data_IF_640357790261
#
_entry.id   IF_640357790261
#
_cell.length_a   1.000
_cell.length_b   1.000
_cell.length_c   1.000
_cell.angle_alpha   90.00
_cell.angle_beta   90.00
_cell.angle_gamma   90.00
#
_symmetry.space_group_name_H-M   'P 1'
#
loop_
_entity.id
_entity.type
_entity.pdbx_description
1 polymer ?
#
# COMPACT_ATOMS: atom_id res chain seq x y z
N UNK A 1 39.65 -28.85 57.56
CA UNK A 1 38.95 -27.60 58.53
C UNK A 1 38.66 -26.79 57.69
N UNK A 2 37.18 -25.63 57.97
CA UNK A 2 36.34 -25.09 57.57
C UNK A 2 37.17 -23.46 57.29
N UNK A 3 36.92 -22.74 56.58
CA UNK A 3 35.87 -22.09 56.43
C UNK A 3 36.12 -21.10 54.60
N UNK A 4 34.77 -20.90 54.51
CA UNK A 4 34.27 -20.57 53.15
C UNK A 4 34.65 -18.55 53.63
N UNK A 5 34.95 -17.97 52.65
CA UNK A 5 34.01 -16.57 52.13
C UNK A 5 34.20 -15.77 51.38
N UNK A 6 33.60 -15.86 50.15
CA UNK A 6 33.12 -14.84 49.26
C UNK A 6 32.76 -13.24 49.64
N UNK A 7 33.60 -12.50 49.52
CA UNK A 7 33.10 -10.62 49.29
C UNK A 7 33.79 -10.55 48.24
N UNK A 8 32.48 -9.74 47.37
CA UNK A 8 32.82 -9.22 46.31
C UNK A 8 32.55 -7.69 46.86
N UNK A 9 33.69 -6.82 46.20
CA UNK A 9 33.66 -5.38 46.56
C UNK A 9 34.10 -4.85 45.53
N UNK A 10 33.40 -4.25 45.14
CA UNK A 10 33.15 -2.83 43.59
C UNK A 10 34.01 -1.82 44.28
N UNK A 11 34.66 -1.38 44.12
CA UNK A 11 35.62 -0.48 44.36
C UNK A 11 35.46 1.18 43.37
N UNK A 12 34.12 1.89 43.33
CA UNK A 12 33.73 3.02 42.81
C UNK A 12 34.35 3.96 43.15
N UNK A 13 35.33 4.78 42.96
CA UNK A 13 35.31 6.09 43.16
C UNK A 13 34.53 6.96 43.40
N UNK A 14 33.93 7.20 44.44
CA UNK A 14 33.25 8.44 45.00
C UNK A 14 33.72 9.36 45.29
N UNK A 15 34.32 10.73 43.98
CA UNK A 15 34.29 11.36 44.43
C UNK A 15 33.73 12.66 44.91
N UNK A 16 33.36 13.05 46.25
CA UNK A 16 32.38 14.01 46.29
C UNK A 16 32.45 15.42 46.62
N UNK A 17 32.26 15.48 45.40
CA UNK A 17 32.35 17.27 45.09
C UNK A 17 31.21 17.82 45.93
N UNK A 18 31.25 18.53 46.27
CA UNK A 18 29.65 19.52 47.12
C UNK A 18 29.72 20.64 46.31
N UNK A 19 28.33 20.79 45.15
CA UNK A 19 28.01 21.77 44.72
C UNK A 19 26.87 21.90 44.84
N UNK A 20 26.09 22.85 44.72
CA UNK A 20 24.95 23.19 45.53
C UNK A 20 23.75 23.00 44.56
N UNK A 21 22.64 23.37 44.51
CA UNK A 21 21.07 22.67 44.33
C UNK A 21 20.80 23.33 42.68
N UNK A 22 21.37 21.73 42.09
CA UNK A 22 21.71 21.99 40.50
C UNK A 22 21.21 20.95 39.78
N UNK A 23 19.92 20.42 39.74
CA UNK A 23 19.41 18.91 38.70
C UNK A 23 19.97 18.96 37.34
N UNK A 24 21.39 18.31 37.83
CA UNK A 24 22.16 17.60 36.79
C UNK A 24 21.92 16.21 36.18
N UNK A 25 20.38 16.71 35.17
CA UNK A 25 20.73 15.41 34.37
C UNK A 25 20.98 14.71 33.60
N UNK A 26 21.25 13.49 33.91
CA UNK A 26 22.10 12.42 33.17
C UNK A 26 22.24 12.78 30.96
N UNK A 27 23.43 13.11 30.56
CA UNK A 27 22.89 12.95 29.16
C UNK A 27 22.12 11.16 28.99
N UNK A 28 21.10 11.43 28.39
CA UNK A 28 20.09 10.37 27.96
C UNK A 28 20.89 9.67 26.98
N UNK A 29 20.97 8.42 27.38
CA UNK A 29 22.27 7.60 26.28
C UNK A 29 21.17 7.54 25.01
N UNK A 30 21.86 7.73 24.27
CA UNK A 30 21.39 8.02 22.85
C UNK A 30 20.77 6.28 22.68
N UNK A 31 19.27 5.93 22.51
CA UNK A 31 18.93 4.52 22.51
C UNK A 31 19.52 4.86 20.54
N UNK A 32 20.50 3.75 20.71
CA UNK A 32 20.58 3.08 19.34
C UNK A 32 19.83 2.51 19.00
N UNK A 33 18.91 3.27 17.76
CA UNK A 33 17.50 2.52 17.41
C UNK A 33 17.95 1.56 16.81
N UNK A 34 17.80 0.08 17.69
CA UNK A 34 18.35 -1.34 16.99
C UNK A 34 17.34 -1.19 15.62
N UNK A 35 18.43 -1.08 14.80
CA UNK A 35 17.84 -1.71 13.43
C UNK A 35 16.51 -2.72 13.35
N UNK A 36 15.43 -1.30 12.92
CA UNK A 36 14.31 -2.57 12.88
C UNK A 36 14.42 -2.88 11.90
N UNK A 37 13.74 -4.32 11.27
CA UNK A 37 13.92 -5.22 10.44
C UNK A 37 12.78 -5.24 9.70
N UNK A 38 12.64 -5.17 8.50
CA UNK A 38 11.02 -5.49 7.73
C UNK A 38 10.99 -6.67 8.18
N UNK A 39 9.48 -7.19 8.14
CA UNK A 39 9.32 -8.68 8.44
C UNK A 39 8.69 -9.57 7.80
N UNK A 40 8.52 -10.35 6.88
CA UNK A 40 7.27 -11.40 6.50
C UNK A 40 7.06 -12.14 7.60
N UNK A 41 5.75 -12.00 7.84
CA UNK A 41 4.70 -12.88 8.78
C UNK A 41 3.34 -13.46 8.27
N UNK A 42 3.04 -14.88 8.94
CA UNK A 42 2.01 -15.29 8.61
C UNK A 42 1.20 -15.40 9.71
N UNK A 43 -0.12 -13.88 9.17
CA UNK A 43 -1.09 -13.54 9.98
C UNK A 43 -2.41 -14.40 10.55
N UNK A 44 -2.44 -14.99 11.73
CA UNK A 44 -3.77 -15.26 12.04
C UNK A 44 -4.59 -16.49 11.17
N UNK A 45 -3.12 -17.51 10.34
CA UNK A 45 -3.56 -18.68 9.79
C UNK A 45 -3.92 -18.89 8.54
N UNK A 46 -4.00 -17.41 7.53
CA UNK A 46 -4.77 -17.64 6.55
C UNK A 46 -4.09 -16.27 5.75
N UNK A 47 -3.00 -15.73 5.45
CA UNK A 47 -2.71 -14.72 5.04
C UNK A 47 -0.66 -14.44 5.46
N UNK A 48 -0.15 -14.53 4.90
CA UNK A 48 0.84 -14.35 4.21
C UNK A 48 1.62 -12.45 4.04
N UNK A 49 2.08 -12.15 5.20
CA UNK A 49 2.56 -10.35 4.97
C UNK A 49 3.75 -9.98 5.21
N UNK A 50 4.06 -9.23 3.78
CA UNK A 50 5.19 -8.14 4.60
C UNK A 50 5.17 -7.09 5.38
N UNK A 51 5.41 -6.73 6.68
CA UNK A 51 5.29 -5.27 6.89
C UNK A 51 7.06 -4.57 6.85
N UNK A 52 7.22 -3.59 6.89
CA UNK A 52 8.06 -2.27 6.29
C UNK A 52 8.73 -2.20 8.26
N UNK A 53 10.04 -1.79 8.43
CA UNK A 53 10.01 -1.38 9.89
C UNK A 53 10.46 0.21 9.82
N UNK A 54 9.62 0.24 11.04
CA UNK A 54 9.40 1.83 11.08
C UNK A 54 10.73 3.07 10.50
N UNK A 55 10.29 3.87 10.36
CA UNK A 55 11.77 5.09 9.36
C UNK A 55 12.60 4.44 7.99
N UNK A 56 12.14 3.26 7.88
CA UNK A 56 12.82 2.35 6.23
C UNK A 56 11.70 3.67 5.20
N UNK A 57 12.66 3.55 4.26
CA UNK A 57 12.30 4.20 2.92
C UNK A 57 12.57 3.06 1.46
N UNK A 58 11.35 1.84 1.76
CA UNK A 58 11.50 0.23 1.71
C UNK A 58 10.83 0.71 -0.43
N UNK A 59 11.69 -0.20 -1.36
CA UNK A 59 11.57 -0.31 -2.61
C UNK A 59 11.30 -1.97 -2.65
N UNK A 60 10.29 -1.95 -2.42
CA UNK A 60 9.69 -3.68 -2.42
C UNK A 60 9.04 -3.66 -4.33
N UNK A 61 9.76 -4.74 -4.32
CA UNK A 61 9.49 -6.13 -5.70
C UNK A 61 9.19 -6.99 -5.27
N UNK A 62 7.22 -7.20 -5.58
CA UNK A 62 7.57 -9.25 -5.48
C UNK A 62 7.03 -9.76 -6.89
N UNK A 63 7.83 -10.74 -7.11
CA UNK A 63 7.95 -11.80 -7.72
C UNK A 63 6.83 -13.03 -7.68
N UNK A 64 5.98 -13.26 -8.88
CA UNK A 64 5.19 -14.55 -8.43
C UNK A 64 5.63 -15.84 -9.73
N UNK A 65 5.91 -16.91 -9.16
CA UNK A 65 5.95 -18.18 -9.89
C UNK A 65 5.07 -19.52 -9.41
N UNK A 66 4.19 -20.04 -10.20
CA UNK A 66 3.49 -21.34 -10.15
C UNK A 66 3.98 -22.53 -9.86
N UNK A 67 4.47 -22.89 -9.10
CA UNK A 67 4.74 -24.33 -8.65
C UNK A 67 3.66 -25.44 -8.44
N UNK A 68 3.54 -26.62 -9.45
CA UNK A 68 2.69 -27.79 -9.23
C UNK A 68 3.79 -28.68 -8.57
N UNK A 69 2.88 -29.09 -7.23
CA UNK A 69 3.28 -30.13 -6.44
C UNK A 69 2.95 -31.38 -6.83
N UNK A 70 2.74 -32.63 -7.33
CA UNK A 70 1.99 -33.18 -7.79
C UNK A 70 0.63 -33.39 -8.60
N UNK A 71 -0.28 -33.90 -8.65
CA UNK A 71 -1.58 -33.82 -9.68
C UNK A 71 -2.33 -32.81 -9.48
N UNK A 72 -2.48 -32.19 -8.37
CA UNK A 72 -4.00 -31.51 -7.42
C UNK A 72 -3.29 -30.72 -7.14
N UNK A 73 -1.53 -30.37 -6.47
CA UNK A 73 -0.82 -29.26 -5.82
C UNK A 73 -0.51 -27.91 -7.01
N UNK A 74 -1.04 -27.24 -6.25
CA UNK A 74 -0.20 -25.92 -7.05
C UNK A 74 -0.46 -24.70 -6.00
N UNK A 75 0.64 -24.19 -5.76
CA UNK A 75 1.50 -23.30 -4.84
C UNK A 75 1.62 -21.90 -5.73
N UNK A 76 1.45 -20.56 -4.97
CA UNK A 76 1.91 -19.59 -5.24
C UNK A 76 3.64 -19.47 -4.49
N UNK A 77 4.67 -19.32 -5.70
CA UNK A 77 5.74 -18.99 -5.38
C UNK A 77 6.04 -17.19 -5.02
N UNK A 78 6.00 -16.82 -3.83
CA UNK A 78 6.72 -15.23 -3.87
C UNK A 78 7.53 -14.93 -3.52
N UNK A 79 8.49 -13.89 -3.92
CA UNK A 79 9.55 -13.71 -3.62
C UNK A 79 9.81 -11.89 -3.35
N UNK A 80 9.50 -11.81 -2.13
CA UNK A 80 9.84 -10.55 -1.76
C UNK A 80 11.24 -9.62 -1.66
N UNK A 81 10.97 -9.11 -2.45
CA UNK A 81 13.02 -8.41 -2.45
C UNK A 81 12.76 -7.09 -2.42
N UNK A 82 13.43 -6.22 -1.11
CA UNK A 82 13.57 -4.90 -0.65
C UNK A 82 15.32 -4.57 -0.39
N UNK A 83 15.37 -3.15 -0.69
CA UNK A 83 16.27 -2.40 -0.28
C UNK A 83 17.18 -2.92 0.93
N UNK A 84 16.23 -3.37 2.31
CA UNK A 84 16.90 -4.08 3.40
C UNK A 84 16.59 -5.17 3.66
N UNK A 85 17.54 -5.67 4.77
CA UNK A 85 17.28 -6.88 5.06
C UNK A 85 15.89 -6.86 5.51
N UNK A 86 15.31 -8.25 4.95
CA UNK A 86 13.83 -9.24 5.33
C UNK A 86 13.88 -10.01 6.37
N UNK A 87 13.45 -9.55 7.70
CA UNK A 87 13.39 -11.02 8.76
C UNK A 87 12.20 -11.67 7.98
N UNK A 88 12.26 -13.17 8.23
CA UNK A 88 11.40 -14.44 8.00
C UNK A 88 11.30 -14.37 9.63
N UNK A 89 9.19 -14.40 10.29
CA UNK A 89 9.14 -14.61 11.20
C UNK A 89 8.90 -15.88 11.21
N UNK A 90 8.94 -17.43 12.22
CA UNK A 90 8.40 -18.54 12.42
C UNK A 90 7.62 -18.84 12.05
N UNK A 91 6.25 -18.00 12.21
CA UNK A 91 4.91 -18.19 12.13
C UNK A 91 5.20 -18.33 9.94
N UNK A 92 5.84 -17.74 9.58
CA UNK A 92 5.98 -17.51 7.94
C UNK A 92 7.22 -18.71 7.69
N UNK A 93 8.04 -19.20 7.97
CA UNK A 93 8.97 -20.00 7.95
C UNK A 93 7.95 -21.26 8.13
N UNK A 94 6.80 -21.97 8.95
CA UNK A 94 6.25 -22.74 9.24
C UNK A 94 5.29 -23.35 8.63
N UNK A 95 4.65 -22.31 8.08
CA UNK A 95 3.41 -22.13 7.32
C UNK A 95 3.44 -22.01 5.69
N UNK A 96 4.52 -21.00 5.58
CA UNK A 96 4.78 -20.80 4.20
C UNK A 96 5.62 -21.20 3.42
N UNK A 97 6.64 -21.99 4.41
CA UNK A 97 8.01 -22.09 3.94
C UNK A 97 8.39 -21.37 3.46
N UNK A 98 8.69 -20.01 3.98
CA UNK A 98 9.98 -18.84 3.66
C UNK A 98 11.04 -19.45 3.67
N UNK A 99 11.63 -18.84 3.02
CA UNK A 99 13.67 -19.19 3.26
C UNK A 99 14.40 -18.13 2.14
N UNK A 100 15.30 -17.70 2.41
CA UNK A 100 16.66 -17.18 1.51
C UNK A 100 16.82 -17.54 0.79
N UNK A 101 16.28 -17.26 -0.77
CA UNK A 101 16.75 -18.06 -1.82
C UNK A 101 18.44 -18.03 -1.96
N UNK A 102 18.97 -16.63 -0.98
CA UNK A 102 20.89 -16.87 -1.57
C UNK A 102 21.26 -16.49 -0.04
N UNK A 103 22.03 -17.95 -0.07
CA UNK A 103 22.95 -17.85 1.48
C UNK A 103 23.39 -16.54 1.75
N UNK A 104 23.20 -15.76 2.92
CA UNK A 104 23.80 -14.57 3.20
C UNK A 104 23.30 -13.15 3.04
N UNK A 105 22.40 -13.43 1.63
CA UNK A 105 21.36 -12.17 1.60
C UNK A 105 20.31 -11.75 1.91
N UNK A 106 19.89 -10.68 2.81
CA UNK A 106 18.56 -11.25 3.33
C UNK A 106 17.72 -10.19 2.73
N UNK A 107 18.08 -9.88 1.82
CA UNK A 107 16.92 -8.52 1.00
C UNK A 107 16.06 -9.51 0.29
N UNK A 108 16.10 -10.70 0.32
CA UNK A 108 15.42 -11.33 -0.54
C UNK A 108 14.70 -12.31 0.40
N UNK A 109 13.01 -12.64 0.40
CA UNK A 109 12.60 -13.82 1.15
C UNK A 109 12.14 -14.79 0.15
N UNK A 110 12.00 -15.96 -0.16
CA UNK A 110 10.88 -16.70 -1.05
C UNK A 110 10.10 -17.34 -0.26
N UNK A 111 8.45 -17.23 -0.19
CA UNK A 111 8.01 -18.13 0.15
C UNK A 111 6.75 -18.95 -0.78
N UNK A 112 6.71 -19.89 0.02
CA UNK A 112 5.52 -20.79 -0.94
C UNK A 112 3.67 -20.86 -0.55
N UNK A 113 3.01 -20.25 -0.84
CA UNK A 113 1.33 -20.19 -0.38
C UNK A 113 0.74 -21.53 -1.33
N UNK A 114 0.21 -21.83 -0.66
CA UNK A 114 -0.99 -22.97 -0.95
C UNK A 114 -2.27 -22.05 -1.95
N UNK A 115 -2.33 -22.82 -3.17
CA UNK A 115 -3.27 -22.77 -4.39
C UNK A 115 -4.43 -22.86 -3.99
N UNK A 116 -5.53 -22.72 -3.11
CA UNK A 116 -6.80 -23.11 -2.29
C UNK A 116 -7.62 -24.09 -3.79
N UNK A 117 -8.06 -25.18 -3.55
CA UNK A 117 -8.73 -25.83 -4.48
C UNK A 117 -10.40 -25.53 -4.03
N UNK A 118 -10.88 -24.38 -4.94
CA UNK A 118 -11.88 -23.56 -4.67
C UNK A 118 -12.23 -22.65 -3.92
N UNK A 119 -11.01 -21.81 -3.23
CA UNK A 119 -11.42 -20.58 -2.51
C UNK A 119 -11.50 -19.43 -2.86
N UNK A 120 -12.48 -19.20 -2.13
CA UNK A 120 -12.83 -17.93 -2.10
C UNK A 120 -12.26 -16.54 -1.96
N UNK A 121 -10.94 -17.22 -1.29
CA UNK A 121 -10.21 -16.43 -0.22
C UNK A 121 -9.46 -14.62 -0.82
N UNK A 122 -10.24 -13.92 -0.31
CA UNK A 122 -9.75 -12.57 -1.31
C UNK A 122 -8.40 -11.94 -0.81
N UNK A 123 -7.41 -12.23 -0.57
CA UNK A 123 -6.44 -11.91 -0.69
C UNK A 123 -5.10 -13.26 -0.59
N UNK A 124 -4.24 -13.18 -1.18
CA UNK A 124 -2.98 -14.20 -1.15
C UNK A 124 -1.73 -13.91 -0.12
N UNK A 125 -1.95 -12.23 0.20
CA UNK A 125 -0.73 -11.77 0.59
C UNK A 125 -0.88 -10.42 0.93
N UNK A 126 -0.48 -10.15 2.05
CA UNK A 126 -0.53 -8.52 2.63
C UNK A 126 0.78 -7.73 2.28
N UNK A 127 0.77 -6.36 2.12
CA UNK A 127 1.90 -5.70 2.30
C UNK A 127 1.54 -4.41 3.32
N UNK A 128 2.54 -4.35 3.74
CA UNK A 128 2.39 -2.84 4.70
C UNK A 128 3.61 -2.05 4.90
N UNK A 129 3.80 -0.96 3.78
CA UNK A 129 4.75 -0.06 3.55
C UNK A 129 5.15 0.84 5.03
N UNK A 130 4.63 0.91 5.33
CA UNK A 130 4.86 1.89 6.93
C UNK A 130 4.36 3.13 6.96
N UNK A 131 5.72 4.01 7.15
CA UNK A 131 5.37 5.33 7.35
C UNK A 131 6.61 6.20 6.70
N UNK A 132 7.19 5.57 6.08
CA UNK A 132 8.11 6.96 5.19
C UNK A 132 7.40 6.70 3.34
N UNK A 133 7.76 7.63 2.75
CA UNK A 133 7.82 7.33 1.58
C UNK A 133 8.23 6.05 0.52
N UNK A 134 7.56 5.29 0.59
CA UNK A 134 7.87 4.13 0.05
C UNK A 134 7.52 3.31 -1.24
N UNK A 135 7.99 2.43 -1.51
CA UNK A 135 7.90 1.98 -3.17
C UNK A 135 7.52 0.62 -3.52
N UNK A 136 6.34 -0.13 -4.01
CA UNK A 136 6.32 -1.14 -4.32
C UNK A 136 5.93 -1.35 -5.49
N UNK A 137 6.68 -2.88 -6.28
CA UNK A 137 6.30 -3.02 -7.30
C UNK A 137 5.59 -4.54 -7.50
N UNK A 138 4.49 -4.59 -7.94
CA UNK A 138 4.10 -6.47 -7.83
C UNK A 138 4.51 -6.52 -9.71
N UNK A 139 4.66 -7.57 -9.67
CA UNK A 139 4.95 -8.68 -11.24
C UNK A 139 3.27 -8.34 -11.92
N UNK A 140 3.20 -7.69 -13.27
CA UNK A 140 2.49 -7.49 -13.61
C UNK A 140 1.43 -8.33 -14.03
N UNK A 141 1.72 -9.73 -14.47
CA UNK A 141 0.81 -10.61 -15.04
C UNK A 141 0.48 -11.40 -13.60
N UNK A 142 0.98 -10.77 -12.15
CA UNK A 142 0.81 -11.35 -11.34
C UNK A 142 -0.66 -12.20 -10.64
N UNK A 143 -0.91 -13.66 -10.62
CA UNK A 143 -2.62 -14.30 -10.83
C UNK A 143 -2.66 -14.12 -9.11
N UNK A 144 -1.22 -14.04 -8.09
CA UNK A 144 -2.02 -14.00 -6.67
C UNK A 144 -2.63 -12.96 -6.06
N UNK A 145 -3.84 -12.63 -5.45
CA UNK A 145 -3.93 -11.72 -4.98
C UNK A 145 -3.29 -10.55 -3.67
N UNK A 146 -2.76 -9.63 -4.08
CA UNK A 146 -1.94 -8.98 -3.11
C UNK A 146 -3.15 -7.92 -2.23
N UNK A 147 -3.28 -7.57 -1.10
CA UNK A 147 -3.89 -6.20 -0.12
C UNK A 147 -2.52 -5.30 0.02
N UNK A 148 -2.22 -4.25 -0.77
CA UNK A 148 -1.07 -3.37 -0.38
C UNK A 148 -1.89 -2.18 0.32
N UNK A 149 -1.06 -1.92 1.29
CA UNK A 149 -1.07 -0.35 2.21
C UNK A 149 -0.02 0.52 2.33
N UNK A 150 0.23 1.85 1.98
CA UNK A 150 1.14 2.55 1.65
C UNK A 150 1.24 2.90 2.97
N UNK A 151 0.27 3.81 3.84
CA UNK A 151 0.15 3.81 4.78
C UNK A 151 0.95 5.39 5.07
N UNK A 152 1.92 5.51 5.61
CA UNK A 152 2.09 7.19 5.91
C UNK A 152 3.02 7.80 4.84
N UNK A 153 3.17 8.75 4.00
CA UNK A 153 3.92 9.03 2.90
C UNK A 153 3.57 9.55 2.01
N UNK A 154 4.22 9.38 1.54
CA UNK A 154 3.99 10.03 -0.54
C UNK A 154 4.36 8.59 -1.24
N UNK A 155 4.01 7.68 -1.38
CA UNK A 155 4.24 6.57 -1.57
C UNK A 155 3.76 6.07 -2.74
N UNK A 156 4.43 5.01 -3.67
CA UNK A 156 4.45 4.83 -5.31
C UNK A 156 3.77 3.12 -5.46
N UNK A 157 2.85 2.82 -5.53
CA UNK A 157 2.26 1.31 -5.76
C UNK A 157 2.04 1.36 -7.14
N UNK A 158 2.92 -0.01 -7.73
CA UNK A 158 2.51 -0.20 -8.85
C UNK A 158 1.67 -1.56 -8.81
N UNK A 159 0.83 -2.06 -9.20
CA UNK A 159 0.12 -3.43 -8.89
C UNK A 159 -0.68 -4.16 -9.93
N UNK A 160 -0.82 -4.95 -9.69
CA UNK A 160 -1.01 -6.12 -11.04
C UNK A 160 -3.02 -5.74 -11.26
N UNK A 161 -3.69 -5.60 -11.94
CA UNK A 161 -4.74 -5.29 -12.27
C UNK A 161 -5.72 -6.49 -10.83
N UNK A 162 -5.00 -7.64 -10.27
CA UNK A 162 -5.60 -8.45 -9.90
C UNK A 162 -5.35 -7.81 -7.70
N UNK A 163 -4.47 -7.10 -7.78
CA UNK A 163 -3.99 -6.07 -6.63
C UNK A 163 -4.93 -5.06 -5.88
N UNK A 164 -5.84 -4.96 -4.57
CA UNK A 164 -6.21 -3.81 -4.07
C UNK A 164 -5.12 -3.07 -3.47
N UNK A 165 -5.13 -1.88 -3.76
CA UNK A 165 -3.84 -0.88 -3.62
C UNK A 165 -4.86 0.32 -2.77
N UNK A 166 -4.28 0.43 -1.66
CA UNK A 166 -4.13 1.73 -0.82
C UNK A 166 -2.98 2.71 -0.34
N UNK A 167 -3.26 4.10 -0.91
CA UNK A 167 -2.59 5.13 -0.39
C UNK A 167 -2.50 4.87 1.13
N UNK A 168 -3.41 5.10 1.76
CA UNK A 168 -3.82 5.50 2.96
C UNK A 168 -3.16 7.24 3.14
N UNK A 169 -2.36 7.89 3.99
CA UNK A 169 -1.94 8.93 4.36
C UNK A 169 -1.21 9.08 3.57
N UNK A 170 -0.88 10.30 2.67
CA UNK A 170 -0.31 11.05 1.97
C UNK A 170 -0.34 11.77 0.53
N UNK A 171 0.05 12.27 -0.47
CA UNK A 171 0.12 12.40 -1.61
C UNK A 171 0.30 11.35 -2.09
N UNK A 172 -0.03 10.19 -2.96
CA UNK A 172 0.46 9.16 -3.64
C UNK A 172 0.13 8.68 -4.45
N UNK A 173 1.30 7.99 -5.61
CA UNK A 173 0.51 7.63 -6.65
C UNK A 173 0.16 6.12 -7.23
N UNK A 174 -0.26 5.86 -7.39
CA UNK A 174 -0.86 4.25 -7.67
C UNK A 174 -1.08 4.58 -9.24
N UNK A 175 -0.74 2.94 -9.51
CA UNK A 175 -0.73 2.81 -10.53
C UNK A 175 -1.14 1.23 -10.89
N UNK A 176 -2.68 1.14 -11.20
CA UNK A 176 -3.29 -0.38 -11.60
C UNK A 176 -4.31 -0.43 -10.42
N UNK A 177 -4.32 -1.82 -9.88
CA UNK A 177 -5.35 -1.90 -9.00
C UNK A 177 -6.79 -1.96 -8.84
N UNK A 178 -7.58 -3.41 -9.40
CA UNK A 178 -8.89 -3.48 -9.45
C UNK A 178 -9.34 -3.95 -8.38
N UNK A 179 -8.83 -4.96 -7.71
CA UNK A 179 -9.05 -5.77 -6.97
C UNK A 179 -10.21 -7.11 -7.38
N UNK A 180 -10.27 -7.65 -6.33
CA UNK A 180 -11.47 -8.67 -6.62
C UNK A 180 -12.87 -7.57 -6.51
N UNK A 181 -13.89 -8.14 -7.36
CA UNK A 181 -15.17 -8.11 -7.19
C UNK A 181 -15.55 -6.22 -7.41
N UNK A 182 -14.65 -5.59 -8.01
CA UNK A 182 -14.63 -4.09 -8.43
C UNK A 182 -14.66 -3.43 -7.23
N UNK A 183 -13.56 -3.95 -5.79
CA UNK A 183 -12.91 -3.04 -5.17
C UNK A 183 -11.63 -2.46 -5.53
N UNK A 184 -11.62 -1.18 -6.57
CA UNK A 184 -11.03 -1.11 -6.81
C UNK A 184 -9.57 -0.01 -5.92
N UNK A 185 -8.83 0.40 -6.57
CA UNK A 185 -7.87 1.47 -5.44
C UNK A 185 -7.93 2.22 -5.05
N UNK A 186 -7.70 2.87 -3.96
CA UNK A 186 -7.68 3.77 -2.71
C UNK A 186 -7.07 4.39 -2.91
N UNK A 187 -6.90 6.35 -2.68
CA UNK A 187 -5.84 7.09 -2.67
C UNK A 187 -5.91 6.87 -1.19
N UNK A 188 -6.53 7.78 -0.49
CA UNK A 188 -6.72 7.93 0.79
C UNK A 188 -7.07 9.81 1.04
N UNK A 189 -6.65 10.29 2.84
CA UNK A 189 -6.13 11.48 3.02
C UNK A 189 -4.90 12.05 1.79
N UNK A 190 -4.98 13.12 1.13
CA UNK A 190 -3.63 13.98 0.56
C UNK A 190 -4.40 14.42 -1.26
N UNK A 191 -3.43 14.82 -1.22
CA UNK A 191 -3.61 14.88 -3.14
C UNK A 191 -2.61 13.72 -4.23
N UNK A 192 -3.80 12.88 -4.30
CA UNK A 192 -3.32 11.31 -4.87
C UNK A 192 -3.33 11.15 -6.64
N UNK A 193 -2.91 10.99 -7.20
CA UNK A 193 -2.75 10.11 -8.68
C UNK A 193 -2.64 8.62 -8.42
N UNK A 194 -4.21 8.32 -9.41
CA UNK A 194 -4.74 7.25 -9.19
C UNK A 194 -4.15 7.05 -11.09
N UNK A 195 -3.73 5.93 -11.58
CA UNK A 195 -3.87 5.84 -13.11
C UNK A 195 -4.19 4.33 -13.42
N UNK A 196 -4.72 4.05 -14.46
CA UNK A 196 -4.90 2.88 -14.94
C UNK A 196 -6.13 2.01 -14.04
N UNK A 197 -6.98 2.88 -13.95
CA UNK A 197 -8.01 2.50 -13.06
C UNK A 197 -8.87 1.37 -13.48
N UNK A 198 -9.16 -0.04 -12.98
CA UNK A 198 -9.16 -1.17 -14.34
C UNK A 198 -10.57 -1.25 -13.87
N UNK A 199 -11.46 -0.67 -12.96
CA UNK A 199 -12.71 -1.16 -12.59
C UNK A 199 -13.29 0.48 -11.35
N UNK A 200 -13.41 0.63 -10.84
CA UNK A 200 -13.81 1.27 -9.07
C UNK A 200 -12.14 2.01 -8.83
N UNK A 201 -12.42 3.33 -8.77
CA UNK A 201 -11.48 4.17 -7.50
C UNK A 201 -12.18 5.42 -7.32
N UNK A 202 -11.06 5.24 -5.79
CA UNK A 202 -12.08 6.40 -5.37
C UNK A 202 -10.34 7.14 -4.96
N UNK A 203 -10.51 8.52 -4.86
CA UNK A 203 -9.33 9.59 -4.74
C UNK A 203 -8.93 9.81 -3.07
N UNK A 204 -10.23 9.81 -2.67
CA UNK A 204 -10.36 10.05 -0.94
C UNK A 204 -10.72 11.87 -0.42
N UNK A 205 -10.10 12.15 0.46
CA UNK A 205 -9.51 13.26 0.75
C UNK A 205 -8.65 14.36 0.07
N UNK A 206 -8.91 15.40 -0.22
CA UNK A 206 -7.86 16.41 -1.12
C UNK A 206 -7.94 16.45 -2.82
N UNK A 207 -7.12 17.15 -3.19
CA UNK A 207 -7.58 16.81 -4.77
C UNK A 207 -6.71 16.44 -5.60
N UNK A 208 -7.36 15.17 -5.77
CA UNK A 208 -7.08 13.63 -6.84
C UNK A 208 -7.24 13.86 -7.81
N UNK A 209 -6.57 13.40 -8.99
CA UNK A 209 -6.29 12.99 -10.21
C UNK A 209 -6.49 11.90 -10.60
N UNK A 210 -7.35 11.45 -11.06
CA UNK A 210 -8.16 9.77 -11.64
C UNK A 210 -7.90 9.64 -12.87
N UNK A 211 -7.58 8.25 -13.40
CA UNK A 211 -7.72 8.13 -14.82
C UNK A 211 -7.90 6.92 -15.02
N UNK A 212 -9.12 6.47 -15.79
CA UNK A 212 -9.92 5.74 -16.27
C UNK A 212 -8.43 4.48 -16.95
N UNK A 213 -8.76 3.69 -18.05
CA UNK A 213 -8.91 2.78 -19.28
C UNK A 213 -9.47 2.78 -20.15
N UNK A 214 -9.26 2.19 -21.25
CA UNK A 214 -9.52 1.98 -22.66
C UNK A 214 -11.39 1.22 -22.34
N UNK A 215 -11.74 1.11 -20.92
CA UNK A 215 -12.76 -0.08 -20.64
C UNK A 215 -14.03 0.74 -19.32
N UNK A 216 -14.89 0.24 -19.30
CA UNK A 216 -16.02 1.53 -18.13
C UNK A 216 -15.26 1.17 -17.15
N UNK A 217 -15.12 2.37 -16.71
CA UNK A 217 -14.81 2.33 -15.24
C UNK A 217 -15.78 3.10 -14.38
N UNK A 218 -15.44 2.81 -13.08
CA UNK A 218 -16.05 4.02 -12.58
C UNK A 218 -15.10 4.96 -11.37
N UNK A 219 -15.32 6.04 -10.96
CA UNK A 219 -14.08 7.24 -10.67
C UNK A 219 -14.92 7.55 -9.78
N UNK A 220 -14.53 7.95 -8.59
CA UNK A 220 -14.80 8.92 -7.46
C UNK A 220 -13.91 9.82 -7.05
N UNK A 221 -14.00 11.33 -7.50
CA UNK A 221 -12.99 12.24 -6.72
C UNK A 221 -13.06 12.12 -5.18
N UNK A 222 -14.34 11.97 -4.54
CA UNK A 222 -14.77 12.32 -2.96
C UNK A 222 -14.55 13.24 -2.46
N UNK A 223 -14.01 14.00 -1.49
CA UNK A 223 -13.75 15.51 -0.86
C UNK A 223 -12.68 16.07 -1.67
N UNK A 224 -12.89 16.57 -2.13
CA UNK A 224 -11.79 17.74 -2.92
C UNK A 224 -11.84 18.69 -3.93
N UNK A 225 -11.49 19.26 -4.77
CA UNK A 225 -11.07 19.68 -6.39
C UNK A 225 -10.49 18.87 -7.17
N UNK A 226 -11.35 17.47 -7.90
CA UNK A 226 -10.67 16.78 -8.53
C UNK A 226 -11.19 16.89 -10.20
N UNK A 227 -9.76 15.83 -10.45
CA UNK A 227 -9.45 16.06 -11.77
C UNK A 227 -9.84 14.36 -12.38
N UNK A 228 -10.64 14.17 -12.85
CA UNK A 228 -11.35 12.75 -13.36
C UNK A 228 -11.46 12.71 -15.26
N UNK A 229 -10.82 11.73 -15.47
CA UNK A 229 -10.42 11.59 -17.11
C UNK A 229 -11.01 9.72 -17.02
N UNK A 230 -12.13 9.49 -17.91
CA UNK A 230 -12.35 8.81 -18.20
C UNK A 230 -11.59 7.68 -19.30
N UNK A 231 -11.69 8.29 -19.95
CA UNK A 231 -10.98 7.70 -21.13
C UNK A 231 -11.54 7.69 -22.71
N UNK A 232 -11.39 5.75 -22.62
CA UNK A 232 -12.63 5.39 -23.74
C UNK A 232 -13.35 4.18 -22.45
N UNK A 233 -14.75 4.12 -23.13
CA UNK A 233 -15.30 3.08 -22.71
C UNK A 233 -16.50 3.47 -22.42
N UNK A 234 -17.83 2.62 -21.09
CA UNK A 234 -18.39 3.22 -20.75
C UNK A 234 -18.76 4.44 -19.55
N UNK A 235 -18.26 5.44 -19.04
CA UNK A 235 -17.49 5.84 -17.48
C UNK A 235 -18.29 6.07 -16.75
N UNK A 236 -18.73 6.41 -15.67
CA UNK A 236 -19.19 6.48 -14.58
C UNK A 236 -17.83 7.27 -13.58
N UNK A 237 -18.42 8.89 -13.78
CA UNK A 237 -17.48 9.61 -13.06
C UNK A 237 -18.13 10.62 -12.22
N UNK A 238 -17.77 10.72 -10.78
CA UNK A 238 -18.23 11.42 -9.60
C UNK A 238 -17.38 12.46 -9.35
N UNK A 239 -17.55 13.42 -9.27
CA UNK A 239 -16.92 14.55 -8.78
C UNK A 239 -16.90 14.27 -7.10
N UNK A 240 -17.93 14.70 -6.51
CA UNK A 240 -17.99 14.86 -4.99
C UNK A 240 -18.37 16.04 -4.74
N UNK A 241 -17.21 16.22 -3.48
CA UNK A 241 -17.59 17.84 -2.66
C UNK A 241 -16.23 18.62 -3.14
N UNK A 242 -16.29 19.42 -3.70
CA UNK A 242 -15.55 21.09 -4.30
C UNK A 242 -15.92 21.17 -5.70
N UNK A 243 -15.05 21.60 -5.89
CA UNK A 243 -14.40 22.31 -7.77
C UNK A 243 -14.16 21.40 -8.62
N UNK A 244 -14.74 20.61 -9.43
CA UNK A 244 -14.36 19.42 -10.03
C UNK A 244 -14.16 19.23 -11.19
N UNK A 245 -13.17 18.65 -12.19
CA UNK A 245 -13.31 18.77 -13.60
C UNK A 245 -13.30 17.41 -13.84
N UNK A 246 -14.64 17.12 -15.09
CA UNK A 246 -14.52 16.06 -15.29
C UNK A 246 -14.80 15.49 -16.66
N UNK A 247 -13.85 14.78 -17.27
CA UNK A 247 -13.67 14.29 -18.44
C UNK A 247 -14.55 12.86 -18.97
N UNK A 248 -15.21 12.92 -19.35
CA UNK A 248 -15.52 11.17 -20.01
C UNK A 248 -15.04 10.89 -20.89
N UNK A 249 -14.42 11.89 -22.10
CA UNK A 249 -13.71 11.35 -23.71
C UNK A 249 -14.69 10.59 -24.08
N UNK A 250 -14.09 9.67 -24.69
CA UNK A 250 -14.54 8.72 -25.67
C UNK A 250 -15.74 7.53 -25.08
N UNK A 251 -17.21 7.68 -25.48
CA UNK A 251 -17.85 6.65 -25.30
C UNK A 251 -19.26 7.15 -24.37
N UNK A 252 -20.42 6.16 -24.26
CA UNK A 252 -21.28 6.87 -23.54
C UNK A 252 -21.60 6.79 -22.03
N UNK A 253 -20.99 8.18 -21.82
CA UNK A 253 -20.69 8.27 -20.49
C UNK A 253 -21.78 9.03 -19.48
N UNK A 254 -21.53 8.79 -18.10
CA UNK A 254 -22.05 9.58 -17.50
C UNK A 254 -21.36 10.57 -15.83
N UNK A 255 -21.85 11.48 -16.16
CA UNK A 255 -20.82 12.57 -15.13
C UNK A 255 -21.72 13.23 -14.17
N UNK A 256 -21.45 13.02 -13.08
CA UNK A 256 -21.89 13.59 -12.09
C UNK A 256 -20.88 14.97 -10.70
N UNK A 257 -21.02 15.67 -10.99
CA UNK A 257 -19.93 16.74 -10.61
C UNK A 257 -20.73 16.80 -9.13
N UNK A 258 -21.31 16.47 -8.82
CA UNK A 258 -22.24 16.65 -7.54
C UNK A 258 -22.14 18.10 -6.88
N UNK A 259 -21.37 18.14 -5.81
CA UNK A 259 -21.58 19.63 -4.89
C UNK A 259 -20.12 20.59 -5.02
N UNK A 260 -20.44 21.51 -6.11
CA UNK A 260 -19.86 22.42 -5.97
C UNK A 260 -19.53 23.17 -7.63
N UNK A 261 -18.50 24.00 -7.40
CA UNK A 261 -18.90 24.62 -8.95
C UNK A 261 -17.86 24.03 -9.77
N UNK A 262 -18.93 23.20 -10.80
CA UNK A 262 -18.01 22.05 -11.32
C UNK A 262 -18.10 22.19 -12.91
N UNK A 263 -16.85 21.57 -13.51
CA UNK A 263 -16.89 21.90 -14.87
C UNK A 263 -16.84 19.80 -15.74
N UNK A 264 -17.68 19.57 -16.41
CA UNK A 264 -17.79 18.80 -17.35
C UNK A 264 -18.05 19.02 -18.94
N UNK A 265 -17.41 17.54 -19.11
CA UNK A 265 -16.85 17.51 -20.72
C UNK A 265 -17.50 15.78 -20.94
N UNK A 266 -18.23 15.89 -21.46
CA UNK A 266 -18.84 14.44 -21.97
C UNK A 266 -17.57 13.84 -22.91
N UNK A 267 -18.05 14.27 -23.90
CA UNK A 267 -16.78 14.23 -25.24
C UNK A 267 -17.48 13.62 -26.63
N UNK A 268 -17.43 12.46 -27.27
CA UNK A 268 -17.52 11.94 -28.20
C UNK A 268 -18.44 11.02 -27.55
N UNK A 269 -19.79 11.44 -27.63
CA UNK A 269 -20.66 9.59 -27.60
C UNK A 269 -21.92 10.62 -27.20
N UNK A 270 -22.96 9.53 -26.44
CA UNK A 270 -24.45 9.78 -25.77
C UNK A 270 -24.19 9.67 -24.30
N UNK A 271 -24.03 10.67 -23.89
CA UNK A 271 -23.40 11.37 -22.35
C UNK A 271 -24.67 11.54 -21.53
N UNK A 272 -24.78 11.34 -20.24
CA UNK A 272 -25.37 11.91 -19.19
C UNK A 272 -24.68 12.66 -18.69
N UNK A 273 -24.61 14.11 -17.99
CA UNK A 273 -23.80 14.71 -17.55
C UNK A 273 -24.92 15.86 -16.15
N UNK A 274 -24.73 16.23 -15.20
CA UNK A 274 -24.93 16.26 -14.28
C UNK A 274 -24.07 17.06 -12.97
N UNK A 275 -23.61 18.70 -12.81
CA UNK A 275 -23.18 19.37 -12.11
C UNK A 275 -23.70 19.28 -10.68
N UNK A 276 -25.21 18.67 -10.41
CA UNK A 276 -25.63 19.44 -9.01
C UNK A 276 -25.68 20.48 -8.63
N UNK A 277 -25.70 20.87 -7.38
CA UNK A 277 -25.46 22.20 -6.68
C UNK A 277 -24.77 23.03 -7.20
N UNK A 278 -24.95 24.48 -7.62
CA UNK A 278 -23.09 25.10 -7.56
C UNK A 278 -23.62 25.76 -8.96
N UNK A 279 -22.60 26.16 -9.20
CA UNK A 279 -22.47 27.30 -10.53
C UNK A 279 -21.38 26.25 -11.62
N UNK A 280 -22.07 25.39 -12.76
CA UNK A 280 -21.61 24.43 -13.19
C UNK A 280 -21.82 25.03 -14.79
N UNK A 281 -20.77 24.71 -15.48
CA UNK A 281 -20.13 24.27 -16.68
C UNK A 281 -20.42 23.19 -17.49
N UNK A 282 -21.10 22.82 -18.30
CA UNK A 282 -21.42 21.14 -18.68
C UNK A 282 -21.26 21.57 -20.27
N UNK A 283 -20.74 20.56 -20.97
CA UNK A 283 -20.11 20.45 -22.18
C UNK A 283 -20.74 19.06 -23.22
N UNK A 284 -20.91 19.64 -23.76
CA UNK A 284 -21.47 17.91 -24.64
C UNK A 284 -20.92 18.15 -26.52
N UNK A 285 -20.75 17.30 -26.61
CA UNK A 285 -20.20 17.44 -28.28
C UNK A 285 -20.97 16.78 -29.16
#
# INVERSE_FOLDING_TARGET
MRTHRTVAATASLALTLVLGPSVLTAPAAQAASQATTATVIHQNGTVLSYKAAPGQHNKLTVGEEIEHRGEFESYYVLTFHDRYDIAIDASAADADECTYPTQGDHTAVRCTVKIPENSDDSDTYGIDLGDQNDTVTLEPDSSAWARVHGGKGNDVLNGSPGAMLHGDDGDDRIDGGSGPFGLGSYGGPGNDTLTHCGQDCYGGAGNDSLTGTDEGNTLHGDDGNDVLHGRGGADVLYGGKGNDRLYGEAGDDTLWGNSGDDVLWGGPGTDKLSGGPGRNEVHQD
#
